data_IF_596861419667
#
_entry.id   IF_596861419667
#
_cell.length_a   1.000
_cell.length_b   1.000
_cell.length_c   1.000
_cell.angle_alpha   90.00
_cell.angle_beta   90.00
_cell.angle_gamma   90.00
#
_symmetry.space_group_name_H-M   'P 1'
#
loop_
_entity.id
_entity.type
_entity.pdbx_description
1 polymer ?
#
# COMPACT_ATOMS: atom_id res chain seq x y z
N UNK A 1 53.44 -41.52 6.76
CA UNK A 1 52.33 -41.66 7.61
C UNK A 1 51.40 -40.53 7.47
N UNK A 2 50.02 -40.84 6.82
CA UNK A 2 49.57 -39.24 7.24
C UNK A 2 48.60 -39.86 8.34
N UNK A 3 48.21 -39.57 9.73
CA UNK A 3 47.09 -40.34 10.28
C UNK A 3 45.76 -39.14 10.08
N UNK A 4 44.68 -39.83 9.38
CA UNK A 4 43.23 -39.15 9.23
C UNK A 4 43.14 -39.00 10.81
N UNK A 5 42.85 -37.99 11.56
CA UNK A 5 42.09 -38.08 12.07
C UNK A 5 40.76 -38.11 12.26
N UNK A 6 40.36 -39.32 12.74
CA UNK A 6 38.82 -39.97 12.84
C UNK A 6 37.92 -38.38 13.96
N UNK A 7 36.94 -37.46 13.18
CA UNK A 7 36.57 -36.84 13.62
C UNK A 7 35.16 -37.69 14.71
N UNK A 8 35.45 -36.98 16.12
CA UNK A 8 34.11 -37.34 16.95
C UNK A 8 32.84 -37.37 16.15
N UNK A 9 31.85 -38.89 16.44
CA UNK A 9 31.03 -38.98 15.47
C UNK A 9 29.55 -37.87 16.47
N UNK A 10 29.93 -37.44 17.79
CA UNK A 10 29.13 -36.50 18.64
C UNK A 10 29.13 -35.13 17.78
N UNK A 11 30.00 -35.18 17.59
CA UNK A 11 30.11 -33.36 16.44
C UNK A 11 29.26 -33.53 15.14
N UNK A 12 29.16 -34.75 14.16
CA UNK A 12 28.44 -34.59 13.61
C UNK A 12 27.40 -34.47 13.57
N UNK A 13 26.92 -35.63 15.27
CA UNK A 13 25.27 -35.75 15.43
C UNK A 13 25.06 -33.89 15.99
N UNK A 14 25.63 -33.12 15.91
CA UNK A 14 25.23 -31.93 16.47
C UNK A 14 24.71 -30.55 15.19
N UNK A 15 25.90 -30.72 14.69
CA UNK A 15 25.58 -30.43 13.08
C UNK A 15 24.43 -30.65 12.27
N UNK A 16 24.08 -32.16 12.40
CA UNK A 16 22.71 -32.60 11.72
C UNK A 16 21.70 -31.98 12.37
N UNK A 17 21.25 -32.01 13.83
CA UNK A 17 20.72 -31.69 14.33
C UNK A 17 20.16 -29.92 13.96
N UNK A 18 21.46 -29.01 14.07
CA UNK A 18 21.31 -27.42 13.83
C UNK A 18 21.02 -27.61 12.55
N UNK A 19 21.29 -28.44 11.12
CA UNK A 19 20.90 -28.08 10.03
C UNK A 19 19.65 -28.46 9.71
N UNK A 20 19.01 -29.84 10.76
CA UNK A 20 17.91 -29.45 10.55
C UNK A 20 16.46 -29.17 11.38
N UNK A 21 17.28 -28.28 12.49
CA UNK A 21 16.36 -26.78 12.78
C UNK A 21 16.20 -25.96 12.29
N UNK A 22 17.48 -25.86 11.12
CA UNK A 22 17.28 -24.30 10.18
C UNK A 22 16.59 -24.78 8.78
N UNK A 23 16.05 -26.11 8.66
CA UNK A 23 15.56 -26.20 7.58
C UNK A 23 14.02 -26.65 7.63
N UNK A 24 13.52 -26.98 9.09
CA UNK A 24 12.41 -26.80 9.64
C UNK A 24 12.05 -25.34 9.69
N UNK A 25 13.10 -24.35 10.22
CA UNK A 25 12.55 -23.16 10.68
C UNK A 25 12.37 -22.22 9.16
N UNK A 26 13.16 -22.62 8.09
CA UNK A 26 13.12 -22.07 7.03
C UNK A 26 11.63 -22.30 6.53
N UNK A 27 11.41 -23.68 6.71
CA UNK A 27 10.14 -24.37 5.88
C UNK A 27 9.24 -24.02 6.58
N UNK A 28 8.72 -23.27 7.50
CA UNK A 28 7.88 -22.88 8.48
C UNK A 28 7.76 -21.49 7.83
N UNK A 29 8.54 -20.24 7.71
CA UNK A 29 8.75 -19.28 7.13
C UNK A 29 7.97 -19.24 5.71
N UNK A 30 8.72 -20.05 4.73
CA UNK A 30 8.27 -20.00 3.63
C UNK A 30 6.62 -20.44 3.40
N UNK A 31 6.19 -21.56 4.05
CA UNK A 31 4.83 -21.60 4.31
C UNK A 31 3.91 -20.62 4.80
N UNK A 32 4.08 -19.69 5.97
CA UNK A 32 4.17 -18.68 6.03
C UNK A 32 3.55 -17.68 4.99
N UNK A 33 4.68 -17.61 3.86
CA UNK A 33 5.28 -16.77 3.20
C UNK A 33 4.10 -17.09 2.06
N UNK A 34 4.19 -18.16 1.88
CA UNK A 34 2.95 -18.60 0.67
C UNK A 34 1.84 -18.26 0.68
N UNK A 35 1.30 -18.57 2.29
CA UNK A 35 0.39 -18.44 2.44
C UNK A 35 -0.36 -16.65 2.71
N UNK A 36 0.29 -15.66 3.27
CA UNK A 36 0.35 -14.26 3.25
C UNK A 36 0.11 -14.13 1.57
N UNK A 37 1.04 -14.25 0.72
CA UNK A 37 1.16 -14.37 -1.00
C UNK A 37 -0.53 -14.51 -1.60
N UNK A 38 -1.10 -15.47 -1.17
CA UNK A 38 -2.25 -16.30 -1.39
C UNK A 38 -3.59 -15.21 -0.76
N UNK A 39 -3.38 -14.55 0.50
CA UNK A 39 -4.50 -13.56 0.82
C UNK A 39 -4.30 -12.12 0.32
N UNK A 40 -3.29 -11.87 -0.35
CA UNK A 40 -3.13 -10.14 -1.00
C UNK A 40 -4.06 -10.66 -2.24
N UNK A 41 -5.27 -9.56 -1.94
CA UNK A 41 -5.96 -9.43 -3.25
C UNK A 41 -5.55 -8.76 -4.55
N UNK A 42 -5.59 -9.65 -5.47
CA UNK A 42 -4.75 -9.20 -6.56
C UNK A 42 -5.58 -8.82 -7.55
N UNK A 43 -7.12 -8.35 -7.11
CA UNK A 43 -8.11 -7.49 -7.61
C UNK A 43 -9.05 -6.57 -6.69
N UNK A 44 -9.40 -5.40 -7.40
CA UNK A 44 -10.36 -4.33 -6.52
C UNK A 44 -11.67 -5.73 -6.76
N UNK A 45 -11.87 -5.54 -4.90
CA UNK A 45 -13.37 -6.10 -4.64
C UNK A 45 -14.57 -5.16 -5.56
N UNK A 46 -15.15 -5.85 -6.55
CA UNK A 46 -15.95 -5.46 -7.67
C UNK A 46 -17.25 -4.72 -7.28
N UNK A 47 -17.23 -3.90 -5.51
CA UNK A 47 -18.44 -3.56 -5.16
C UNK A 47 -18.74 -2.34 -6.21
N UNK A 48 -19.74 -2.24 -6.70
CA UNK A 48 -20.15 -0.96 -7.24
C UNK A 48 -21.01 -0.19 -6.48
N UNK A 49 -20.88 -0.49 -4.79
CA UNK A 49 -21.90 0.52 -4.58
C UNK A 49 -20.75 1.98 -3.89
N UNK A 50 -21.72 2.92 -3.94
CA UNK A 50 -21.21 4.56 -4.18
C UNK A 50 -20.66 4.88 -2.65
N UNK A 51 -19.43 5.48 -2.69
CA UNK A 51 -18.76 5.78 -1.27
C UNK A 51 -19.02 6.88 -1.08
N UNK A 52 -19.26 7.68 0.08
CA UNK A 52 -19.31 9.40 0.16
C UNK A 52 -18.15 10.24 -0.22
N UNK A 53 -16.90 9.17 0.20
CA UNK A 53 -15.39 10.03 -0.48
C UNK A 53 -14.75 9.00 -0.38
N UNK A 54 -13.72 9.15 -1.65
CA UNK A 54 -12.35 8.46 -1.47
C UNK A 54 -11.18 9.13 -1.02
N UNK A 55 -10.35 8.83 -0.27
CA UNK A 55 -8.81 8.77 -0.23
C UNK A 55 -7.88 8.21 -1.00
N UNK A 56 -7.39 9.15 -1.34
CA UNK A 56 -5.73 8.73 -2.20
C UNK A 56 -4.39 9.30 -1.34
N UNK A 57 -3.43 8.78 -0.91
CA UNK A 57 -2.68 8.72 -0.15
C UNK A 57 -1.37 9.06 -1.72
N UNK A 58 -0.80 10.95 -1.61
CA UNK A 58 0.46 10.51 -2.58
C UNK A 58 1.83 9.58 -2.31
N UNK A 59 2.55 9.89 -3.34
CA UNK A 59 3.44 9.07 -3.29
C UNK A 59 3.82 7.53 -4.72
N UNK A 60 2.65 7.64 -5.45
CA UNK A 60 2.80 6.91 -5.87
C UNK A 60 1.76 7.36 -7.44
N UNK A 61 2.05 7.94 -8.42
CA UNK A 61 0.79 8.40 -10.00
C UNK A 61 -0.34 7.39 -10.14
N UNK A 62 0.51 6.10 -9.96
CA UNK A 62 -1.11 5.28 -10.47
C UNK A 62 -1.68 5.08 -9.34
N UNK A 63 -1.80 5.49 -7.85
CA UNK A 63 -2.82 5.71 -7.20
C UNK A 63 -3.96 7.16 -7.39
N UNK A 64 -2.91 7.71 -7.86
CA UNK A 64 -4.00 9.27 -8.30
C UNK A 64 -4.88 8.57 -9.25
N UNK A 65 -4.07 8.97 -11.06
CA UNK A 65 -4.83 8.05 -11.43
C UNK A 65 -6.15 7.52 -11.25
N UNK A 66 -5.85 6.04 -10.19
CA UNK A 66 -6.93 5.54 -10.02
C UNK A 66 -8.30 5.76 -9.55
N UNK A 67 -7.84 6.80 -8.58
CA UNK A 67 -8.41 7.79 -7.64
C UNK A 67 -9.37 8.63 -8.36
N UNK A 68 -9.43 9.24 -9.41
CA UNK A 68 -9.82 9.87 -10.69
C UNK A 68 -10.59 9.64 -11.36
N UNK A 69 -9.63 7.98 -11.84
CA UNK A 69 -11.04 7.50 -12.67
C UNK A 69 -12.30 6.93 -11.82
N UNK A 70 -11.94 6.74 -10.47
CA UNK A 70 -13.64 6.12 -9.61
C UNK A 70 -14.24 7.12 -9.64
N UNK A 71 -14.01 8.73 -9.36
CA UNK A 71 -14.49 9.40 -9.18
C UNK A 71 -15.06 10.00 -10.55
N UNK A 72 -14.39 9.75 -11.34
CA UNK A 72 -15.06 10.07 -12.97
C UNK A 72 -16.43 9.08 -13.19
N UNK A 73 -15.88 7.79 -12.46
CA UNK A 73 -17.56 6.81 -13.06
C UNK A 73 -18.24 6.48 -11.94
N UNK A 74 -18.16 8.03 -11.29
CA UNK A 74 -19.39 7.97 -10.23
C UNK A 74 -19.19 6.65 -8.84
N UNK A 75 -17.94 6.50 -8.57
CA UNK A 75 -17.87 5.81 -7.42
C UNK A 75 -17.82 6.19 -6.02
N UNK A 76 -17.37 7.38 -6.19
CA UNK A 76 -17.60 8.43 -4.51
C UNK A 76 -18.10 9.47 -5.07
N UNK A 77 -18.61 10.45 -4.09
CA UNK A 77 -18.96 11.95 -4.21
C UNK A 77 -17.94 13.10 -4.03
N UNK A 78 -17.07 12.61 -3.41
CA UNK A 78 -15.72 13.38 -2.95
C UNK A 78 -14.95 12.58 -3.17
N UNK A 79 -13.30 13.37 -3.91
CA UNK A 79 -11.75 12.39 -3.82
C UNK A 79 -11.01 13.36 -2.87
N UNK A 80 -10.63 12.93 -1.79
CA UNK A 80 -9.02 13.53 -1.21
C UNK A 80 -8.39 13.24 -1.44
N UNK A 81 -6.87 13.97 -1.64
CA UNK A 81 -5.65 13.43 -2.25
C UNK A 81 -5.00 14.24 -1.19
N UNK A 82 -4.36 13.31 -0.11
CA UNK A 82 -3.58 14.05 0.96
C UNK A 82 -2.38 13.58 0.67
N UNK A 83 -1.39 14.89 1.07
CA UNK A 83 0.32 15.29 0.76
C UNK A 83 0.40 15.80 -0.41
N UNK A 84 -0.42 16.50 -0.76
CA UNK A 84 -0.02 17.29 -2.09
C UNK A 84 1.08 18.24 -2.05
N UNK A 85 2.24 18.10 -3.20
CA UNK A 85 2.81 19.85 -2.90
C UNK A 85 2.39 21.15 -2.88
N UNK A 86 2.59 21.58 -2.21
CA UNK A 86 2.25 22.84 -2.17
C UNK A 86 1.92 24.28 -3.20
N UNK A 87 2.94 23.47 -4.17
CA UNK A 87 2.63 24.36 -5.21
C UNK A 87 0.89 23.77 -6.76
N UNK A 88 0.63 22.75 -6.34
CA UNK A 88 -0.38 22.06 -6.85
C UNK A 88 -1.34 22.64 -6.38
N UNK A 89 -2.29 22.87 -7.58
CA UNK A 89 -3.27 22.83 -7.48
C UNK A 89 -4.71 21.88 -8.30
N UNK A 90 -6.27 21.96 -8.05
CA UNK A 90 -6.73 20.92 -8.71
C UNK A 90 -6.72 20.96 -9.84
N UNK A 91 -6.65 22.29 -10.31
CA UNK A 91 -6.74 22.84 -11.98
C UNK A 91 -6.00 22.20 -12.65
N UNK A 92 -4.71 22.18 -12.36
CA UNK A 92 -3.28 21.77 -12.90
C UNK A 92 -3.08 20.16 -12.85
N UNK A 93 -3.52 19.61 -11.95
CA UNK A 93 -4.31 18.10 -11.12
C UNK A 93 -4.69 17.01 -12.03
N UNK A 94 -5.63 18.15 -12.46
CA UNK A 94 -6.66 17.53 -13.47
C UNK A 94 -5.95 18.02 -14.96
N UNK A 95 -5.44 18.98 -15.10
CA UNK A 95 -4.58 19.24 -16.70
C UNK A 95 -3.24 17.36 -16.76
N UNK A 96 -2.94 17.74 -15.61
CA UNK A 96 -1.66 15.71 -15.85
C UNK A 96 -2.21 14.59 -15.99
N UNK A 97 -3.47 14.85 -15.67
CA UNK A 97 -3.79 13.58 -15.79
C UNK A 97 -4.84 13.67 -16.80
N UNK A 98 -5.14 14.33 -17.76
CA UNK A 98 -6.21 14.65 -19.18
C UNK A 98 -7.45 14.56 -18.63
N UNK A 99 -7.72 14.15 -17.35
CA UNK A 99 -9.16 14.67 -16.70
C UNK A 99 -9.78 16.13 -16.89
N UNK A 100 -10.02 16.42 -18.52
CA UNK A 100 -10.78 17.45 -19.00
C UNK A 100 -12.11 18.06 -18.36
N UNK A 101 -12.51 16.91 -17.57
CA UNK A 101 -14.04 17.06 -16.97
C UNK A 101 -13.80 17.84 -16.01
N UNK A 102 -15.04 19.57 -16.43
CA UNK A 102 -15.27 20.47 -15.54
C UNK A 102 -15.60 20.09 -14.40
N UNK A 103 -16.67 18.53 -14.11
CA UNK A 103 -17.42 18.31 -13.78
C UNK A 103 -16.66 17.53 -12.19
N UNK A 104 -15.39 17.27 -12.38
CA UNK A 104 -14.76 16.75 -11.18
C UNK A 104 -13.62 18.15 -10.43
N UNK A 105 -14.05 19.28 -10.89
CA UNK A 105 -13.23 19.91 -10.26
C UNK A 105 -13.87 20.52 -8.84
N UNK A 106 -15.14 20.29 -9.25
CA UNK A 106 -16.31 20.55 -8.17
C UNK A 106 -15.92 19.57 -6.95
N UNK A 107 -15.22 18.28 -7.10
CA UNK A 107 -15.48 17.43 -6.18
C UNK A 107 -14.09 16.69 -5.87
N UNK A 108 -13.02 17.34 -6.03
CA UNK A 108 -11.76 17.00 -6.06
C UNK A 108 -11.23 18.12 -4.83
N UNK A 109 -10.56 17.47 -3.61
CA UNK A 109 -9.77 18.19 -2.49
C UNK A 109 -8.57 17.84 -1.93
N UNK A 110 -7.57 18.93 -1.88
CA UNK A 110 -6.22 18.73 -1.97
C UNK A 110 -5.49 18.93 -0.24
N UNK A 111 -4.97 18.24 0.44
CA UNK A 111 -4.25 18.18 1.34
C UNK A 111 -2.80 18.30 1.06
N UNK A 112 -2.26 19.33 2.26
CA UNK A 112 -1.03 20.36 1.98
C UNK A 112 0.03 19.75 2.74
N UNK A 113 -0.41 19.46 3.68
CA UNK A 113 0.21 19.56 5.50
C UNK A 113 0.79 18.22 5.46
N UNK A 114 0.42 17.10 5.14
CA UNK A 114 1.25 16.03 5.28
C UNK A 114 2.50 15.68 4.17
N UNK A 115 3.76 15.57 5.21
CA UNK A 115 4.97 14.92 4.81
C UNK A 115 5.55 13.60 4.98
N UNK A 116 4.62 12.83 5.68
CA UNK A 116 4.75 11.39 6.08
C UNK A 116 3.45 10.58 6.16
N UNK A 117 3.40 9.39 6.52
CA UNK A 117 2.64 8.55 6.64
C UNK A 117 1.31 8.81 7.16
N UNK A 118 2.21 9.05 8.98
CA UNK A 118 1.58 9.23 9.92
C UNK A 118 0.82 11.04 10.07
N UNK A 119 1.57 12.07 9.24
CA UNK A 119 1.06 13.53 8.44
C UNK A 119 -0.28 13.28 7.79
N UNK A 120 -0.28 12.03 6.56
CA UNK A 120 -1.74 11.65 5.98
C UNK A 120 -2.75 11.29 6.46
N UNK A 121 -2.32 10.58 7.86
CA UNK A 121 -3.74 9.95 8.66
C UNK A 121 -3.80 10.82 9.09
N UNK A 122 -3.00 11.65 9.58
CA UNK A 122 -3.59 12.99 10.75
C UNK A 122 -4.66 13.97 9.20
N UNK A 123 -4.24 14.12 8.47
CA UNK A 123 -4.49 15.11 7.53
C UNK A 123 -6.32 14.62 7.27
N UNK A 124 -5.95 13.09 6.83
CA UNK A 124 -7.14 12.91 6.45
C UNK A 124 -8.32 12.73 7.36
N UNK A 125 -8.46 12.19 8.37
CA UNK A 125 -8.76 12.30 9.60
C UNK A 125 -9.10 14.02 9.94
N UNK A 126 -8.57 15.12 9.93
CA UNK A 126 -9.00 16.56 10.01
C UNK A 126 -9.51 16.66 8.75
N UNK A 127 -9.78 16.03 7.51
CA UNK A 127 -10.58 16.03 6.57
C UNK A 127 -11.81 15.90 6.61
N UNK A 128 -11.95 14.43 6.77
CA UNK A 128 -13.29 13.68 7.13
C UNK A 128 -13.96 14.48 8.40
N UNK A 129 -13.39 14.72 9.66
CA UNK A 129 -14.39 15.53 10.19
C UNK A 129 -14.94 16.88 10.10
N UNK A 130 -13.90 17.92 8.93
CA UNK A 130 -14.31 18.88 8.29
C UNK A 130 -15.86 18.93 7.68
N UNK A 131 -15.60 17.76 7.22
CA UNK A 131 -16.90 17.38 5.88
C UNK A 131 -17.60 16.22 6.53
N UNK A 132 -17.52 15.93 8.30
CA UNK A 132 -18.54 15.22 8.61
C UNK A 132 -19.17 14.19 8.49
N UNK A 133 -17.77 13.17 7.75
CA UNK A 133 -18.24 11.91 7.37
C UNK A 133 -18.13 11.14 8.32
#
# INVERSE_FOLDING_TARGET
MRRFKKRPRRFISKILYVILFIIIFVTIIAFDFLAFVKNIPLAPTTNKEMTDALVVLTGGTKRLETGLKLLSESRAKKLFISGVYKGVDVRRLLQIFEQNSTKLYCCVELGHAAESTEGNAIETREWIKKESY
#
